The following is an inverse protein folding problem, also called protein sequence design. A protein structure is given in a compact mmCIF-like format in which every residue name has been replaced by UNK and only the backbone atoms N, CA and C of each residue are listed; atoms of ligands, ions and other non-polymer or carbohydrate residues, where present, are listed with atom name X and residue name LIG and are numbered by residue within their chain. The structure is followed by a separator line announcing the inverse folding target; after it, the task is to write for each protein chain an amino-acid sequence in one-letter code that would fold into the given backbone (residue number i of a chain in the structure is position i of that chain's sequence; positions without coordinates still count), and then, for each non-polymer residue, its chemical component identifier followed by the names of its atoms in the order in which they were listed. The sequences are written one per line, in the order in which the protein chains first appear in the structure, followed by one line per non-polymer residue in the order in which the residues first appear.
data_IF_310508259745
#
_entry.id   IF_310508259745
#
_cell.length_a   1.000
_cell.length_b   1.000
_cell.length_c   1.000
_cell.angle_alpha   90.00
_cell.angle_beta   90.00
_cell.angle_gamma   90.00
#
_symmetry.space_group_name_H-M   'P 1'
#
loop_
_entity.id
_entity.type
_entity.pdbx_description
1 polymer ?
#
# COMPACT_ATOMS: atom_id res chain seq x y z
N UNK A 1 7.95 -8.11 -16.96
CA UNK A 1 9.50 -9.28 -16.19
C UNK A 1 10.34 -9.59 -16.61
N UNK A 2 11.46 -9.23 -15.49
CA UNK A 2 12.73 -9.09 -15.77
C UNK A 2 13.43 -9.07 -14.60
N UNK A 3 14.16 -10.57 -13.86
CA UNK A 3 14.16 -10.95 -12.87
C UNK A 3 16.18 -9.87 -13.10
N UNK A 4 15.93 -8.81 -11.58
CA UNK A 4 17.51 -8.68 -11.08
C UNK A 4 17.55 -9.32 -10.67
N UNK A 5 18.22 -10.69 -10.44
CA UNK A 5 19.44 -11.78 -9.76
C UNK A 5 20.23 -10.73 -9.48
N UNK A 6 20.19 -10.32 -8.29
CA UNK A 6 21.57 -9.24 -7.56
C UNK A 6 22.18 -10.33 -7.18
N UNK A 7 23.49 -10.47 -7.93
CA UNK A 7 24.55 -11.14 -7.12
C UNK A 7 25.62 -10.62 -6.23
N UNK A 8 25.00 -11.14 -5.18
CA UNK A 8 25.85 -11.04 -3.89
C UNK A 8 27.52 -10.95 -4.54
N UNK A 9 28.15 -9.79 -4.54
CA UNK A 9 29.63 -9.93 -4.94
C UNK A 9 29.92 -10.36 -3.07
N UNK A 10 30.74 -11.48 -3.41
CA UNK A 10 31.56 -12.05 -2.27
C UNK A 10 32.82 -11.11 -2.15
N UNK A 11 33.19 -10.26 -1.15
CA UNK A 11 34.04 -9.53 -1.12
C UNK A 11 34.95 -10.37 -0.57
N UNK A 12 35.83 -10.49 -1.41
CA UNK A 12 37.36 -11.68 -1.57
C UNK A 12 38.14 -10.63 -0.55
N UNK A 13 38.71 -10.44 0.95
CA UNK A 13 39.54 -9.75 0.90
C UNK A 13 41.41 -9.74 0.45
N UNK A 14 41.64 -8.42 -0.38
CA UNK A 14 42.63 -8.68 -0.93
C UNK A 14 43.52 -7.80 -0.24
N UNK A 15 43.08 -6.89 0.92
CA UNK A 15 43.85 -6.31 1.54
C UNK A 15 44.16 -7.08 3.20
N UNK A 16 45.46 -7.47 3.63
CA UNK A 16 45.79 -7.63 5.04
C UNK A 16 44.86 -7.40 5.85
N UNK A 17 44.92 -6.09 6.40
CA UNK A 17 44.21 -5.23 7.49
C UNK A 17 42.62 -5.75 7.08
N UNK A 18 42.16 -5.84 5.99
CA UNK A 18 40.62 -6.62 6.05
C UNK A 18 40.59 -7.77 6.06
N UNK A 19 41.34 -8.67 5.75
CA UNK A 19 41.28 -9.99 6.77
C UNK A 19 41.55 -10.24 7.75
N UNK A 20 42.42 -9.54 8.92
CA UNK A 20 42.35 -9.49 10.04
C UNK A 20 40.91 -9.41 10.64
N UNK A 21 40.00 -8.12 10.01
CA UNK A 21 39.43 -6.98 10.69
C UNK A 21 37.99 -8.52 10.21
N UNK A 22 38.07 -9.30 8.98
CA UNK A 22 37.31 -10.79 9.09
C UNK A 22 37.44 -11.57 10.16
N UNK A 23 38.35 -11.78 9.93
CA UNK A 23 38.60 -12.81 11.26
C UNK A 23 38.33 -12.72 12.88
N UNK A 24 38.24 -11.16 12.99
CA UNK A 24 37.66 -10.54 14.33
C UNK A 24 36.67 -10.74 14.71
N UNK A 25 35.99 -9.69 13.63
CA UNK A 25 34.11 -10.11 13.48
C UNK A 25 33.74 -11.39 13.97
N UNK A 26 34.30 -12.49 12.97
CA UNK A 26 33.85 -13.58 12.86
C UNK A 26 34.20 -14.66 13.89
N UNK A 27 35.25 -14.38 14.62
CA UNK A 27 35.79 -14.61 16.45
C UNK A 27 34.78 -14.32 17.02
N UNK A 28 33.91 -13.11 17.06
CA UNK A 28 32.98 -12.48 17.95
C UNK A 28 31.68 -12.71 17.10
N UNK A 29 31.19 -13.52 16.32
CA UNK A 29 30.13 -14.05 15.86
C UNK A 29 29.48 -15.28 16.25
N UNK A 30 28.47 -15.25 16.53
CA UNK A 30 27.80 -16.85 16.78
C UNK A 30 28.31 -17.93 15.61
N UNK A 31 27.87 -17.07 14.23
CA UNK A 31 28.91 -18.00 12.97
C UNK A 31 29.68 -17.70 12.25
N UNK A 32 30.88 -18.60 13.02
CA UNK A 32 32.07 -18.58 12.57
C UNK A 32 32.55 -18.62 11.34
N UNK A 33 31.54 -18.83 10.90
CA UNK A 33 31.73 -19.47 8.75
C UNK A 33 30.72 -18.87 8.40
N UNK A 34 30.34 -17.47 9.19
CA UNK A 34 29.27 -15.98 8.34
C UNK A 34 30.02 -15.43 7.77
N UNK A 35 29.15 -14.58 7.02
CA UNK A 35 29.66 -13.14 5.81
C UNK A 35 29.58 -12.12 6.61
N UNK A 36 30.56 -11.58 6.25
CA UNK A 36 30.72 -9.73 7.00
C UNK A 36 29.71 -9.41 5.88
N UNK A 37 28.99 -8.46 5.71
CA UNK A 37 28.79 -8.24 4.76
C UNK A 37 29.33 -6.03 4.24
N UNK A 38 30.38 -6.41 3.60
CA UNK A 38 31.28 -5.49 3.40
C UNK A 38 30.75 -4.38 2.56
N UNK A 39 29.43 -5.10 1.49
CA UNK A 39 29.05 -3.89 0.61
C UNK A 39 28.29 -2.28 1.69
N UNK A 40 27.87 -2.78 2.68
CA UNK A 40 26.73 -2.11 3.34
C UNK A 40 27.83 -1.08 4.31
N UNK A 41 28.65 -1.06 4.40
CA UNK A 41 29.70 -0.48 5.77
C UNK A 41 31.29 0.54 4.61
N UNK A 42 31.46 1.16 5.21
CA UNK A 42 32.53 1.87 5.28
C UNK A 42 34.01 1.47 6.17
N UNK A 43 34.97 0.37 5.90
CA UNK A 43 35.72 -0.20 7.23
C UNK A 43 36.75 1.14 8.00
N UNK A 44 37.11 2.13 7.17
CA UNK A 44 37.92 3.40 7.04
C UNK A 44 37.43 4.13 8.25
N UNK A 45 35.80 3.99 8.45
CA UNK A 45 35.14 4.82 9.74
C UNK A 45 34.86 4.32 10.71
N UNK A 46 34.81 3.15 10.84
CA UNK A 46 34.78 1.92 12.27
C UNK A 46 35.49 2.93 13.30
N UNK A 47 36.59 3.37 13.59
CA UNK A 47 37.33 3.69 14.68
C UNK A 47 36.06 5.00 14.82
N UNK A 48 35.88 5.78 14.35
CA UNK A 48 35.56 6.73 14.30
C UNK A 48 33.49 6.78 14.37
N UNK A 49 33.16 5.75 14.02
CA UNK A 49 31.84 5.76 13.70
C UNK A 49 31.30 4.15 13.97
N UNK A 50 30.47 4.15 15.08
CA UNK A 50 30.34 2.72 15.20
C UNK A 50 29.42 2.13 14.58
N UNK A 51 28.47 2.81 13.66
CA UNK A 51 26.83 2.33 13.12
C UNK A 51 27.55 1.95 11.49
N UNK A 52 28.99 2.40 11.49
CA UNK A 52 29.55 1.55 10.26
C UNK A 52 29.90 -0.16 10.49
N UNK A 53 30.32 -0.17 11.33
CA UNK A 53 30.72 -1.66 12.20
C UNK A 53 29.07 -2.31 12.53
N UNK A 54 28.33 -1.73 13.12
CA UNK A 54 26.90 -2.42 12.74
C UNK A 54 26.66 -2.82 11.20
N UNK A 55 26.81 -2.13 10.48
CA UNK A 55 26.35 -2.46 8.98
C UNK A 55 26.91 -3.96 8.43
N UNK A 56 27.85 -3.37 9.21
CA UNK A 56 28.93 -5.30 8.91
C UNK A 56 28.12 -6.69 9.14
N UNK A 57 27.23 -6.39 10.19
CA UNK A 57 26.21 -7.45 10.29
C UNK A 57 24.48 -7.49 9.86
N UNK A 58 24.53 -6.14 9.15
CA UNK A 58 23.24 -6.23 7.93
C UNK A 58 23.56 -7.05 6.75
N UNK A 59 22.68 -8.09 6.23
CA UNK A 59 22.57 -8.96 5.35
C UNK A 59 21.79 -8.15 4.01
N UNK A 60 21.03 -7.27 4.04
CA UNK A 60 20.20 -6.39 3.37
C UNK A 60 20.30 -5.03 3.47
N UNK A 61 20.82 -4.18 3.63
CA UNK A 61 21.10 -2.95 3.72
C UNK A 61 21.22 -1.72 2.77
N UNK A 62 21.32 -0.57 3.40
CA UNK A 62 21.37 0.72 2.44
C UNK A 62 22.66 1.21 2.38
N UNK A 63 23.32 0.94 1.22
CA UNK A 63 24.97 0.94 1.08
C UNK A 63 25.39 2.27 1.71
N UNK A 64 24.27 3.47 1.05
CA UNK A 64 24.40 5.21 1.20
C UNK A 64 24.00 5.98 2.78
N UNK A 65 23.02 5.10 3.16
CA UNK A 65 22.89 6.12 4.97
C UNK A 65 23.39 5.98 5.75
N UNK A 66 24.32 7.24 6.06
CA UNK A 66 25.59 7.33 7.08
C UNK A 66 25.33 7.04 8.61
N UNK A 67 24.11 6.89 9.18
CA UNK A 67 23.64 6.97 10.39
C UNK A 67 22.39 6.21 10.99
N UNK A 68 22.35 5.88 12.29
CA UNK A 68 21.43 5.64 12.81
C UNK A 68 19.89 6.48 12.60
N UNK A 69 20.06 7.51 12.54
CA UNK A 69 19.05 8.78 12.84
C UNK A 69 18.20 8.32 11.29
N UNK A 70 19.08 7.84 10.35
CA UNK A 70 18.33 8.10 8.77
C UNK A 70 18.10 6.40 8.09
N UNK A 71 18.16 5.52 9.07
CA UNK A 71 18.24 4.42 9.37
C UNK A 71 17.53 3.06 9.84
N UNK A 72 16.84 2.42 9.38
CA UNK A 72 16.61 1.20 10.62
C UNK A 72 17.43 0.68 11.21
N UNK A 73 16.66 0.02 12.76
CA UNK A 73 17.71 -0.34 13.71
C UNK A 73 17.91 -1.74 13.29
N UNK A 74 17.45 -2.71 12.00
CA UNK A 74 18.18 -3.64 12.18
C UNK A 74 19.88 -3.97 12.37
N UNK A 75 20.72 -2.63 11.39
CA UNK A 75 22.12 -3.55 11.67
C UNK A 75 22.05 -3.58 13.12
N UNK A 76 21.53 -2.66 14.07
CA UNK A 76 21.94 -2.86 15.64
C UNK A 76 21.34 -3.89 16.53
N UNK A 77 19.92 -4.32 15.50
CA UNK A 77 19.19 -5.59 16.50
C UNK A 77 20.06 -7.05 15.86
N UNK A 78 20.59 -6.73 14.38
CA UNK A 78 21.49 -7.94 13.88
C UNK A 78 22.77 -8.13 14.77
N UNK A 79 23.33 -6.97 15.04
CA UNK A 79 24.77 -6.78 16.18
C UNK A 79 24.30 -7.23 17.35
N UNK A 80 23.28 -7.23 18.04
CA UNK A 80 23.39 -7.81 19.06
C UNK A 80 22.88 -9.39 19.08
N UNK A 81 22.18 -9.89 18.31
CA UNK A 81 22.23 -11.19 18.31
C UNK A 81 23.01 -12.52 17.87
N UNK A 82 23.83 -11.41 16.94
CA UNK A 82 24.92 -12.40 16.41
C UNK A 82 25.92 -12.21 16.81
N UNK A 83 26.87 -11.03 17.89
CA UNK A 83 27.46 -11.16 18.39
C UNK A 83 28.03 -11.11 19.68
N UNK A 84 28.82 -11.87 20.26
CA UNK A 84 28.80 -12.43 21.45
C UNK A 84 29.80 -11.39 22.97
N UNK A 85 29.88 -10.32 22.36
CA UNK A 85 29.80 -9.09 23.38
C UNK A 85 28.61 -8.76 23.78
N UNK A 86 27.44 -9.51 23.16
CA UNK A 86 26.45 -8.65 23.58
C UNK A 86 25.58 -10.16 24.57
N UNK A 87 26.63 -11.13 24.61
CA UNK A 87 25.72 -12.11 25.25
C UNK A 87 25.15 -12.16 26.56
N UNK A 88 25.15 -11.24 27.49
CA UNK A 88 24.30 -10.85 28.15
C UNK A 88 23.13 -10.64 28.14
N UNK A 89 22.69 -10.26 26.98
CA UNK A 89 21.28 -9.70 26.34
C UNK A 89 20.58 -11.10 26.03
N UNK A 90 19.07 -10.81 26.54
CA UNK A 90 18.42 -12.22 25.71
C UNK A 90 18.15 -12.05 24.50
N UNK A 91 18.40 -12.88 23.75
CA UNK A 91 17.95 -13.16 22.56
C UNK A 91 16.47 -13.34 21.89
N UNK A 92 16.12 -14.04 22.49
CA UNK A 92 14.25 -14.15 22.98
C UNK A 92 13.85 -12.73 22.34
N UNK A 93 13.85 -11.75 23.21
CA UNK A 93 13.66 -10.54 22.94
C UNK A 93 13.66 -9.86 22.07
N UNK A 94 15.85 -9.71 21.16
CA UNK A 94 15.69 -9.31 20.74
C UNK A 94 15.05 -9.84 19.09
N UNK A 95 15.05 -11.02 19.07
CA UNK A 95 14.32 -12.00 17.72
C UNK A 95 12.52 -11.21 17.44
N UNK A 96 12.29 -11.21 18.95
CA UNK A 96 10.86 -10.53 19.17
C UNK A 96 10.58 -9.22 17.99
N UNK A 97 11.73 -8.18 18.40
CA UNK A 97 11.52 -7.35 17.97
C UNK A 97 11.89 -7.19 16.31
N UNK A 98 12.74 -7.88 15.91
CA UNK A 98 13.31 -8.28 14.43
C UNK A 98 11.70 -8.30 13.71
N UNK A 99 11.34 -9.75 14.55
CA UNK A 99 9.92 -9.80 13.70
C UNK A 99 8.79 -9.32 13.49
N UNK A 100 8.75 -8.28 14.88
CA UNK A 100 7.73 -7.19 14.68
C UNK A 100 8.07 -6.11 13.66
N UNK A 101 9.50 -5.90 13.50
CA UNK A 101 10.06 -5.07 12.33
C UNK A 101 9.52 -5.48 11.48
N UNK A 102 9.95 -6.45 10.92
CA UNK A 102 9.74 -7.41 9.52
C UNK A 102 8.34 -7.38 8.83
N UNK A 103 7.72 -7.45 9.97
CA UNK A 103 5.83 -7.72 9.91
C UNK A 103 5.40 -6.67 9.62
N UNK A 104 5.63 -5.14 10.34
CA UNK A 104 5.60 -3.88 9.98
C UNK A 104 6.28 -3.81 8.75
N UNK A 105 7.21 -4.25 8.37
CA UNK A 105 7.81 -3.59 6.79
C UNK A 105 7.34 -4.55 5.21
N UNK A 106 6.72 -5.52 6.21
CA UNK A 106 5.85 -6.48 5.22
C UNK A 106 4.75 -6.04 4.97
N UNK A 107 4.30 -5.21 5.29
CA UNK A 107 2.38 -4.98 5.25
C UNK A 107 2.29 -3.73 4.38
N UNK A 108 1.50 -4.66 3.55
CA UNK A 108 1.33 -3.77 2.44
C UNK A 108 0.77 -2.27 2.57
N UNK A 109 -0.04 -2.03 3.35
CA UNK A 109 -0.73 -0.89 3.50
C UNK A 109 -0.02 -0.12 5.01
N UNK A 110 0.87 -0.76 5.34
CA UNK A 110 1.23 -0.13 6.79
C UNK A 110 0.93 0.49 7.69
N UNK A 111 -0.67 -0.14 7.83
CA UNK A 111 -1.62 -0.48 8.70
C UNK A 111 -1.25 -1.53 9.86
N UNK A 112 -1.30 -1.53 11.10
CA UNK A 112 -1.70 -1.67 12.10
C UNK A 112 -2.78 -1.38 13.44
N UNK A 113 -2.76 -2.89 13.80
CA UNK A 113 -3.82 -2.31 14.90
C UNK A 113 -3.51 -1.75 16.05
N UNK A 114 -4.43 -1.09 16.73
CA UNK A 114 -4.02 -0.72 18.21
C UNK A 114 -3.37 -2.14 19.20
N UNK A 115 -4.16 -2.61 18.98
CA UNK A 115 -3.41 -3.91 19.99
C UNK A 115 -2.36 -4.16 19.59
N UNK A 116 -1.89 -4.35 18.40
CA UNK A 116 -0.66 -4.93 17.82
C UNK A 116 0.85 -3.64 18.31
N UNK A 117 0.17 -2.64 18.21
CA UNK A 117 0.91 -1.54 18.26
C UNK A 117 1.51 -1.22 20.25
N UNK A 118 0.95 -1.73 20.65
CA UNK A 118 0.51 -2.10 21.83
C UNK A 118 1.64 -3.26 22.49
N UNK A 119 1.31 -4.64 22.11
CA UNK A 119 2.29 -5.58 22.00
C UNK A 119 3.77 -5.08 21.56
N UNK A 120 3.81 -4.80 20.43
CA UNK A 120 5.11 -3.87 19.97
C UNK A 120 5.69 -3.36 20.66
N UNK A 121 5.20 -2.14 21.72
CA UNK A 121 5.88 -1.34 22.31
C UNK A 121 6.09 -2.23 23.62
N UNK A 122 5.42 -2.94 23.94
CA UNK A 122 6.17 -3.93 25.36
C UNK A 122 7.07 -4.43 25.32
N UNK A 123 7.58 -4.99 23.60
CA UNK A 123 8.14 -6.07 23.11
C UNK A 123 9.68 -4.80 22.96
N UNK A 124 9.75 -3.74 22.58
CA UNK A 124 10.70 -2.90 22.58
C UNK A 124 10.85 -2.38 24.32
N UNK A 125 9.89 -2.41 25.00
CA UNK A 125 10.67 -1.53 26.47
C UNK A 125 11.16 -2.83 26.76
N UNK A 126 10.97 -4.23 26.71
CA UNK A 126 11.22 -5.46 27.06
C UNK A 126 12.67 -5.71 26.98
N UNK A 127 13.07 -5.51 25.59
CA UNK A 127 14.61 -5.21 25.35
C UNK A 127 14.97 -4.02 25.90
N UNK A 128 14.99 -3.08 25.86
CA UNK A 128 15.16 -1.92 26.58
C UNK A 128 15.47 -2.25 27.79
N UNK A 129 15.07 -2.88 28.63
CA UNK A 129 15.17 -2.86 30.26
C UNK A 129 16.70 -4.17 29.99
N UNK A 130 16.77 -4.61 28.93
CA UNK A 130 18.59 -5.34 29.29
C UNK A 130 19.40 -4.31 29.14
N UNK A 131 19.29 -3.11 28.87
CA UNK A 131 20.11 -2.16 28.46
C UNK A 131 20.18 -0.83 29.25
N UNK A 132 19.40 -1.26 30.90
CA UNK A 132 18.83 -0.38 32.06
C UNK A 132 20.06 0.42 32.51
N UNK A 133 21.49 -0.08 32.87
CA UNK A 133 22.39 0.31 32.97
C UNK A 133 23.19 1.68 31.92
N UNK A 134 22.99 1.97 30.87
CA UNK A 134 22.35 3.07 29.70
C UNK A 134 22.04 4.05 29.94
N UNK A 135 22.32 5.32 30.82
CA UNK A 135 21.43 6.24 31.02
C UNK A 135 20.56 6.35 29.79
N UNK A 136 21.21 6.53 28.69
CA UNK A 136 20.45 7.10 27.22
C UNK A 136 19.46 5.94 27.20
N UNK A 137 19.67 4.69 27.38
CA UNK A 137 18.36 4.01 26.29
C UNK A 137 17.59 3.81 27.83
N UNK A 138 17.84 3.79 29.15
CA UNK A 138 16.63 4.66 30.08
C UNK A 138 15.84 4.87 29.65
N UNK A 139 16.84 6.67 29.39
CA UNK A 139 15.73 7.84 29.01
C UNK A 139 14.86 7.28 27.40
N UNK A 140 15.43 7.28 26.99
CA UNK A 140 14.58 6.45 25.31
C UNK A 140 13.24 5.89 25.72
N UNK A 141 13.46 4.53 26.70
CA UNK A 141 12.60 3.86 27.17
C UNK A 141 11.66 4.66 27.85
N UNK A 142 11.49 5.54 28.84
CA UNK A 142 10.52 6.38 29.43
C UNK A 142 9.84 7.27 28.45
N UNK A 143 10.79 7.88 27.23
CA UNK A 143 9.90 8.86 26.17
C UNK A 143 9.06 7.64 25.80
N UNK A 144 9.29 6.56 24.89
CA UNK A 144 9.07 5.53 24.32
C UNK A 144 7.71 5.04 25.20
N UNK A 145 7.85 4.76 26.81
CA UNK A 145 6.23 4.61 27.45
C UNK A 145 5.58 5.35 27.46
N UNK A 146 5.91 6.93 27.63
CA UNK A 146 4.88 7.75 27.52
C UNK A 146 4.49 8.56 26.20
N UNK A 147 5.46 7.90 25.43
CA UNK A 147 4.78 8.13 23.56
C UNK A 147 3.62 7.03 23.57
N UNK A 148 3.82 5.48 23.31
CA UNK A 148 2.69 4.38 23.93
C UNK A 148 1.30 5.07 24.74
N UNK A 149 1.33 5.60 25.82
CA UNK A 149 0.51 5.84 26.84
C UNK A 149 -0.13 6.75 26.45
N UNK A 150 0.47 7.73 25.67
CA UNK A 150 -0.55 9.02 25.35
C UNK A 150 -1.62 8.58 24.39
N UNK A 151 -2.96 9.15 25.04
CA UNK A 151 -3.80 9.55 23.93
C UNK A 151 -3.58 10.34 22.79
N UNK A 152 -3.78 9.51 21.67
CA UNK A 152 -3.43 9.86 20.06
C UNK A 152 -4.72 10.57 19.47
N UNK A 153 -5.90 10.72 20.44
CA UNK A 153 -6.95 10.97 19.74
C UNK A 153 -6.28 12.70 19.67
N UNK A 154 -6.64 12.99 18.52
CA UNK A 154 -6.46 14.49 17.53
C UNK A 154 -7.50 14.98 18.28
N UNK A 155 -7.13 15.51 19.83
CA UNK A 155 -8.15 16.33 20.30
C UNK A 155 -8.12 17.88 19.09
N UNK A 156 -8.89 18.27 18.04
CA UNK A 156 -9.20 19.51 17.32
C UNK A 156 -9.85 20.50 18.08
N UNK A 157 -9.17 21.33 19.18
CA UNK A 157 -10.11 21.99 20.07
C UNK A 157 -10.66 23.19 18.82
N UNK A 158 -11.85 22.64 18.83
CA UNK A 158 -12.99 23.52 18.26
C UNK A 158 -13.91 23.13 17.40
N UNK A 159 -13.26 22.40 16.19
CA UNK A 159 -14.30 21.78 14.99
C UNK A 159 -14.27 20.17 15.06
N UNK A 160 -15.32 19.44 14.86
CA UNK A 160 -15.00 17.89 14.76
C UNK A 160 -14.15 17.56 13.29
N UNK A 161 -13.06 16.22 13.06
CA UNK A 161 -12.53 15.94 12.98
C UNK A 161 -12.41 15.91 10.96
N UNK A 162 -11.87 17.15 10.85
CA UNK A 162 -11.30 17.46 9.16
C UNK A 162 -10.35 16.14 8.57
N UNK A 163 -10.21 15.93 7.42
CA UNK A 163 -9.91 14.94 6.64
C UNK A 163 -8.17 15.70 6.93
N UNK A 164 -7.34 15.08 6.63
CA UNK A 164 -6.00 15.35 6.35
C UNK A 164 -5.83 15.52 4.94
N UNK A 165 -5.87 17.03 4.20
CA UNK A 165 -5.67 16.95 2.43
C UNK A 165 -6.09 18.51 2.42
N UNK A 166 -6.50 19.45 3.41
CA UNK A 166 -7.05 20.43 3.14
C UNK A 166 -5.69 21.79 3.70
N UNK A 167 -4.57 21.96 2.86
CA UNK A 167 -3.84 23.08 2.87
C UNK A 167 -4.91 24.55 2.32
N UNK A 168 -4.73 24.59 3.68
CA UNK A 168 -5.55 26.66 3.34
C UNK A 168 -5.81 27.02 2.44
N UNK A 169 -6.54 26.42 1.30
CA UNK A 169 -7.69 27.42 0.42
C UNK A 169 -9.01 27.24 1.56
N UNK A 170 -9.34 28.53 1.58
CA UNK A 170 -10.51 28.75 2.00
C UNK A 170 -11.78 28.14 2.18
N UNK A 171 -11.81 27.91 3.01
CA UNK A 171 -13.24 26.98 3.16
C UNK A 171 -14.42 27.26 2.93
N UNK A 172 -14.57 27.39 1.24
CA UNK A 172 -15.67 27.57 0.73
C UNK A 172 -16.83 26.27 0.93
N UNK A 173 -17.62 26.12 1.91
CA UNK A 173 -18.56 25.58 2.40
C UNK A 173 -19.74 26.04 1.61
N UNK A 174 -19.90 25.07 0.83
CA UNK A 174 -20.90 25.21 -0.39
C UNK A 174 -22.32 24.89 0.49
N UNK A 175 -23.27 26.17 0.48
CA UNK A 175 -24.08 26.13 0.66
C UNK A 175 -25.39 25.15 0.39
N UNK A 176 -26.50 24.61 1.16
CA UNK A 176 -27.35 23.67 0.48
C UNK A 176 -27.65 24.56 -1.33
N UNK A 177 -27.80 25.32 -1.14
CA UNK A 177 -28.47 25.95 -2.95
C UNK A 177 -27.46 25.60 -3.92
N UNK A 178 -26.32 25.63 -3.22
CA UNK A 178 -25.09 25.03 -4.26
C UNK A 178 -24.86 23.79 -4.45
N UNK A 179 -24.79 23.51 -3.25
CA UNK A 179 -24.63 21.63 -3.40
C UNK A 179 -26.13 20.92 -4.23
N UNK A 180 -27.55 21.45 -4.10
CA UNK A 180 -28.40 21.35 -5.64
C UNK A 180 -27.87 21.64 -6.39
N UNK A 181 -27.50 23.20 -6.85
CA UNK A 181 -27.51 23.09 -7.98
C UNK A 181 -26.08 22.44 -8.67
N UNK A 182 -25.22 21.57 -7.96
CA UNK A 182 -23.88 20.77 -8.62
C UNK A 182 -24.83 19.48 -8.99
N UNK A 183 -25.95 19.18 -7.85
CA UNK A 183 -26.61 17.89 -8.12
C UNK A 183 -26.83 17.90 -9.35
N UNK A 184 -27.93 18.77 -9.48
CA UNK A 184 -29.18 19.23 -11.35
C UNK A 184 -28.02 19.52 -12.37
N UNK A 185 -26.31 19.90 -12.19
CA UNK A 185 -26.03 19.84 -13.27
C UNK A 185 -25.09 18.59 -13.88
N UNK A 186 -24.87 17.73 -12.36
CA UNK A 186 -24.06 16.45 -12.89
C UNK A 186 -25.10 15.61 -13.55
N UNK A 187 -26.60 15.71 -12.87
CA UNK A 187 -28.00 15.10 -13.60
C UNK A 187 -28.14 15.13 -14.79
N UNK A 188 -28.15 16.57 -15.25
CA UNK A 188 -28.28 17.16 -16.73
C UNK A 188 -27.04 16.69 -17.80
N UNK A 189 -25.39 17.01 -17.05
CA UNK A 189 -24.64 15.78 -17.76
C UNK A 189 -25.10 14.49 -18.46
N UNK A 190 -24.99 13.66 -17.01
CA UNK A 190 -25.63 12.19 -17.14
C UNK A 190 -26.88 11.72 -18.25
N UNK A 191 -27.62 12.79 -18.06
CA UNK A 191 -29.17 12.68 -18.97
C UNK A 191 -28.64 12.73 -20.01
N UNK A 192 -27.60 13.59 -20.56
CA UNK A 192 -27.23 14.26 -22.22
C UNK A 192 -26.18 12.84 -22.42
N UNK A 193 -25.46 12.75 -21.64
CA UNK A 193 -24.44 11.23 -22.18
C UNK A 193 -25.41 10.41 -22.95
N UNK A 194 -26.48 10.19 -21.92
CA UNK A 194 -27.67 8.94 -22.54
C UNK A 194 -28.10 9.31 -23.77
N UNK A 195 -28.44 10.65 -23.92
CA UNK A 195 -29.34 11.17 -25.07
C UNK A 195 -27.76 10.99 -26.00
N UNK A 196 -26.68 11.83 -26.16
CA UNK A 196 -25.67 11.76 -27.16
C UNK A 196 -25.55 9.64 -27.57
N UNK A 197 -25.50 8.97 -26.59
CA UNK A 197 -25.45 7.54 -26.92
C UNK A 197 -26.53 7.18 -27.28
N UNK A 198 -27.47 7.43 -27.11
CA UNK A 198 -28.59 7.09 -27.99
C UNK A 198 -28.72 7.37 -29.58
N UNK A 199 -28.30 8.60 -29.68
CA UNK A 199 -28.77 9.48 -31.15
C UNK A 199 -27.51 8.83 -31.85
N UNK A 200 -25.80 8.53 -31.27
CA UNK A 200 -24.88 7.60 -31.79
C UNK A 200 -25.00 6.26 -32.19
N UNK A 201 -25.54 5.76 -31.52
CA UNK A 201 -25.79 4.17 -31.33
C UNK A 201 -27.06 4.02 -31.55
N UNK A 202 -27.51 3.35 -32.80
CA UNK A 202 -28.49 2.59 -33.63
C UNK A 202 -29.05 1.38 -32.78
N UNK A 203 -28.17 0.70 -31.81
CA UNK A 203 -28.38 0.02 -30.61
C UNK A 203 -27.89 0.00 -29.92
N UNK A 204 -28.42 0.10 -28.32
CA UNK A 204 -27.64 0.10 -27.00
C UNK A 204 -27.22 -0.90 -26.37
N UNK A 205 -26.40 -0.95 -26.04
CA UNK A 205 -25.93 -2.36 -25.45
C UNK A 205 -26.90 -2.66 -24.06
N UNK A 206 -26.62 -3.96 -23.62
CA UNK A 206 -27.49 -4.21 -21.81
C UNK A 206 -27.26 -3.43 -20.82
N UNK A 207 -25.68 -2.91 -21.13
CA UNK A 207 -24.73 -1.94 -20.31
C UNK A 207 -25.83 -0.61 -20.38
N UNK A 208 -26.17 0.35 -21.62
CA UNK A 208 -27.07 1.16 -21.45
C UNK A 208 -28.56 1.18 -21.07
N UNK A 209 -29.00 0.27 -21.38
CA UNK A 209 -29.94 -0.14 -20.49
C UNK A 209 -29.97 -0.18 -18.66
N UNK A 210 -28.89 -0.83 -18.33
CA UNK A 210 -28.85 -0.72 -16.93
C UNK A 210 -28.13 0.52 -16.42
N UNK A 211 -27.64 1.34 -17.29
CA UNK A 211 -27.30 2.71 -16.97
C UNK A 211 -28.53 3.67 -16.86
N UNK A 212 -29.77 3.73 -18.00
CA UNK A 212 -30.81 4.58 -18.04
C UNK A 212 -31.72 3.63 -16.73
N UNK A 213 -31.44 2.51 -16.23
CA UNK A 213 -32.55 2.16 -15.38
C UNK A 213 -31.98 2.72 -13.46
N UNK A 214 -30.78 2.70 -13.65
CA UNK A 214 -30.02 3.54 -12.72
C UNK A 214 -30.18 4.68 -12.36
N UNK A 215 -30.04 5.61 -12.92
CA UNK A 215 -30.73 7.25 -13.31
C UNK A 215 -32.13 7.13 -12.87
N UNK A 216 -32.77 6.26 -13.74
CA UNK A 216 -34.18 6.31 -13.14
C UNK A 216 -35.03 5.92 -11.37
N UNK A 217 -34.01 5.09 -11.34
CA UNK A 217 -33.97 4.57 -9.61
C UNK A 217 -33.71 5.79 -8.88
N UNK A 218 -32.60 6.65 -9.14
CA UNK A 218 -31.65 7.55 -8.51
C UNK A 218 -32.67 8.86 -8.22
N UNK A 219 -33.01 9.09 -9.31
CA UNK A 219 -34.06 9.96 -9.17
C UNK A 219 -35.49 10.15 -8.35
N UNK A 220 -36.20 8.83 -8.87
CA UNK A 220 -37.19 8.51 -8.06
C UNK A 220 -37.09 8.66 -6.18
N UNK A 221 -35.94 8.01 -5.94
CA UNK A 221 -35.51 8.00 -4.93
C UNK A 221 -35.59 9.87 -4.29
N UNK A 222 -35.04 10.54 -5.09
CA UNK A 222 -34.67 12.19 -4.91
C UNK A 222 -35.79 12.61 -4.83
N UNK A 223 -37.16 13.15 -4.40
CA UNK A 223 -38.08 13.71 -4.97
C UNK A 223 -37.83 15.19 -5.05
N UNK A 224 -36.75 16.06 -4.52
CA UNK A 224 -36.80 17.56 -5.03
C UNK A 224 -35.86 17.07 -6.27
N UNK A 225 -35.05 16.73 -6.60
CA UNK A 225 -34.76 16.48 -7.90
C UNK A 225 -35.85 15.70 -9.14
N UNK A 226 -36.53 14.89 -8.76
CA UNK A 226 -37.80 14.13 -9.91
C UNK A 226 -38.37 14.99 -9.90
N UNK A 227 -38.80 15.96 -9.14
CA UNK A 227 -39.91 16.89 -9.34
C UNK A 227 -39.45 17.90 -10.44
N UNK A 228 -37.70 18.42 -10.45
CA UNK A 228 -37.04 18.94 -11.63
C UNK A 228 -36.77 18.32 -12.74
N UNK A 229 -36.79 17.16 -13.00
CA UNK A 229 -36.44 16.31 -13.78
C UNK A 229 -37.79 15.24 -14.33
N UNK A 230 -39.00 15.31 -14.01
CA UNK A 230 -40.05 14.67 -14.48
C UNK A 230 -40.20 14.34 -16.25
N UNK A 231 -39.92 15.51 -16.85
CA UNK A 231 -40.09 15.78 -18.42
C UNK A 231 -38.55 14.69 -18.86
N UNK A 232 -37.84 14.74 -18.31
CA UNK A 232 -36.79 13.73 -18.68
C UNK A 232 -36.68 12.80 -18.19
N UNK A 233 -37.41 11.96 -16.90
CA UNK A 233 -37.80 10.67 -16.68
C UNK A 233 -39.02 10.24 -17.50
N UNK A 234 -39.50 11.09 -18.33
CA UNK A 234 -40.91 10.61 -19.03
C UNK A 234 -39.73 10.51 -20.82
N UNK A 235 -38.87 11.25 -20.91
CA UNK A 235 -38.02 10.88 -22.53
C UNK A 235 -37.67 9.84 -21.81
N UNK A 236 -36.55 9.39 -20.89
CA UNK A 236 -35.92 8.08 -20.56
C UNK A 236 -37.27 6.71 -20.96
N UNK A 237 -38.12 6.89 -20.17
CA UNK A 237 -38.97 5.90 -20.32
C UNK A 237 -39.48 5.65 -21.88
N UNK A 238 -39.47 6.87 -22.60
CA UNK A 238 -40.24 6.91 -23.85
C UNK A 238 -38.71 6.19 -24.71
N UNK A 239 -37.81 6.94 -24.71
CA UNK A 239 -36.37 5.76 -25.58
C UNK A 239 -36.49 4.22 -25.00
N UNK A 240 -36.82 3.79 -23.41
CA UNK A 240 -36.88 2.62 -22.72
C UNK A 240 -37.77 1.92 -23.66
N UNK A 241 -38.37 2.26 -24.40
CA UNK A 241 -40.13 1.94 -24.79
C UNK A 241 -39.44 1.35 -26.28
N UNK A 242 -39.07 2.72 -26.71
CA UNK A 242 -38.34 2.76 -28.33
C UNK A 242 -37.28 1.48 -28.45
N UNK A 243 -36.39 1.16 -27.42
CA UNK A 243 -35.32 0.43 -27.67
C UNK A 243 -35.49 -1.19 -27.15
N UNK A 244 -36.77 -1.25 -26.37
CA UNK A 244 -37.15 -2.54 -25.90
C UNK A 244 -37.87 -3.13 -27.88
N UNK A 245 -38.92 -2.33 -27.88
CA UNK A 245 -39.45 -2.57 -29.34
C UNK A 245 -38.44 -3.14 -30.25
N UNK A 246 -36.90 -2.21 -30.49
CA UNK A 246 -36.04 -2.64 -31.60
C UNK A 246 -35.46 -3.73 -31.46
N UNK A 247 -34.87 -4.24 -30.02
CA UNK A 247 -35.04 -5.32 -30.04
C UNK A 247 -35.75 -6.42 -30.54
N UNK A 248 -36.93 -6.51 -29.80
CA UNK A 248 -37.85 -7.35 -30.46
C UNK A 248 -38.42 -7.91 -32.04
N UNK A 249 -38.27 -6.68 -32.76
CA UNK A 249 -37.92 -6.52 -34.45
C UNK A 249 -37.00 -7.20 -34.66
N UNK A 250 -35.51 -6.57 -34.37
CA UNK A 250 -34.39 -7.86 -34.69
C UNK A 250 -34.15 -8.93 -34.23
N UNK A 251 -34.90 -9.78 -33.58
CA UNK A 251 -35.22 -11.03 -32.88
C UNK A 251 -35.80 -11.99 -33.55
N UNK A 252 -36.91 -10.88 -34.55
CA UNK A 252 -38.08 -11.35 -35.38
C UNK A 252 -37.17 -11.56 -36.75
N UNK A 253 -36.75 -10.43 -37.38
CA UNK A 253 -35.83 -10.56 -38.18
C UNK A 253 -34.94 -11.56 -38.25
N UNK A 254 -34.19 -11.75 -37.28
CA UNK A 254 -33.27 -12.94 -37.62
C UNK A 254 -34.08 -14.74 -37.55
N UNK A 255 -35.03 -14.47 -37.42
CA UNK A 255 -35.59 -15.52 -37.08
C UNK A 255 -36.86 -15.79 -38.82
N UNK A 256 -36.66 -14.72 -39.73
CA UNK A 256 -37.40 -14.96 -41.08
C UNK A 256 -36.09 -15.18 -42.30
N UNK A 257 -35.13 -14.97 -41.77
CA UNK A 257 -33.89 -15.12 -42.73
C UNK A 257 -32.73 -16.17 -42.14
N UNK A 258 -32.59 -17.03 -42.24
CA UNK A 258 -31.70 -18.90 -42.00
C UNK A 258 -30.48 -18.32 -43.35
N UNK A 259 -30.09 -17.44 -43.63
CA UNK A 259 -29.00 -17.85 -44.65
C UNK A 259 -27.91 -18.79 -44.07
N UNK A 260 -27.64 -19.77 -44.75
CA UNK A 260 -27.10 -21.08 -45.12
C UNK A 260 -25.29 -20.78 -44.75
N UNK A 261 -25.14 -22.13 -43.84
CA UNK A 261 -24.29 -22.39 -42.97
C UNK A 261 -23.04 -22.61 -44.05
N UNK A 262 -22.02 -22.16 -44.59
CA UNK A 262 -20.49 -22.13 -45.24
C UNK A 262 -19.68 -22.54 -44.15
N UNK A 263 -19.64 -23.87 -44.03
CA UNK A 263 -17.90 -24.08 -43.60
C UNK A 263 -17.21 -23.62 -43.95
N UNK A 264 -16.36 -23.40 -43.22
CA UNK A 264 -14.51 -23.33 -43.87
C UNK A 264 -13.85 -23.17 -42.16
N UNK A 265 -13.67 -24.69 -42.33
CA UNK A 265 -12.01 -25.30 -41.29
C UNK A 265 -11.22 -24.60 -41.85
N UNK A 266 -10.74 -24.12 -40.98
CA UNK A 266 -8.86 -24.81 -40.82
C UNK A 266 -7.72 -23.88 -39.92
N UNK A 267 -7.50 -24.37 -39.01
CA UNK A 267 -5.89 -24.19 -38.23
C UNK A 267 -5.47 -23.15 -37.51
N UNK A 268 -5.12 -22.91 -35.95
CA UNK A 268 -4.05 -23.14 -35.51
C UNK A 268 -4.02 -23.79 -34.63
N UNK A 269 -3.55 -24.83 -34.16
CA UNK A 269 -2.65 -25.41 -33.09
C UNK A 269 -2.59 -24.50 -31.68
N UNK A 270 -2.80 -25.07 -31.04
CA UNK A 270 -2.25 -25.83 -29.40
C UNK A 270 -0.93 -25.97 -29.41
N UNK A 271 0.14 -25.53 -29.22
CA UNK A 271 0.87 -25.93 -28.42
C UNK A 271 1.21 -26.19 -26.98
N UNK A 272 1.13 -27.58 -27.20
CA UNK A 272 1.73 -27.87 -25.55
C UNK A 272 3.26 -27.74 -25.07
N UNK A 273 3.54 -27.10 -23.91
CA UNK A 273 3.98 -27.47 -23.41
C UNK A 273 4.98 -28.37 -22.12
N UNK A 274 5.66 -29.00 -22.24
CA UNK A 274 5.76 -30.24 -21.13
C UNK A 274 6.42 -29.76 -19.76
N UNK A 275 6.46 -30.38 -18.84
CA UNK A 275 6.98 -30.47 -17.44
C UNK A 275 8.00 -29.44 -16.91
#
# INVERSE_FOLDING_TARGET
MRGKERYAVSFQPACSLCAQWKQEILNHHTNRHGDVHWGNCKPWLWPSNSWELAKAYMPRGQTNISGPEECDAVALLNLFNFCDHFSSINKKKIKEVITCRNELMHSSEMKVSSLWLKEFGKKIQNLLNEFENVPEVAAAGTKIEKLLSSDWAVCVPGEGDQPDGLEEETEVYLTESQIHEIEMELIRQRLEEIYLLAEEQEMLSAENLHRIQMVKDFLKDNSDLNTSFEADLQRLEGLEKEMQSQKISLDETKKENPEEETNEACLLKKIKLVA
#
